data_IF_223056657112
#
_entry.id   IF_223056657112
#
_cell.length_a   1.000
_cell.length_b   1.000
_cell.length_c   1.000
_cell.angle_alpha   90.00
_cell.angle_beta   90.00
_cell.angle_gamma   90.00
#
_symmetry.space_group_name_H-M   'P 1'
#
loop_
_entity.id
_entity.type
_entity.pdbx_description
1 polymer ?
#
# COMPACT_ATOMS: atom_id res chain seq x y z
N UNK A 1 10.43 -7.70 -8.51
CA UNK A 1 11.34 -7.33 -9.92
C UNK A 1 12.64 -7.03 -9.40
N UNK A 2 13.71 -7.99 -9.95
CA UNK A 2 15.23 -7.63 -9.81
C UNK A 2 15.84 -6.59 -9.64
N UNK A 3 16.09 -5.71 -8.80
CA UNK A 3 16.37 -4.18 -8.65
C UNK A 3 17.62 -3.73 -7.93
N UNK A 4 18.41 -4.55 -7.12
CA UNK A 4 19.67 -4.46 -6.78
C UNK A 4 20.61 -5.72 -7.77
N UNK A 5 21.60 -5.58 -7.89
CA UNK A 5 22.88 -6.60 -8.02
C UNK A 5 23.33 -6.86 -6.66
N UNK A 6 22.99 -7.34 -5.53
CA UNK A 6 23.79 -7.82 -4.43
C UNK A 6 22.62 -8.65 -3.92
N UNK A 7 22.94 -10.01 -3.87
CA UNK A 7 21.80 -11.11 -2.96
C UNK A 7 21.68 -11.35 -1.96
N UNK A 8 21.95 -10.20 -0.71
CA UNK A 8 22.46 -10.20 0.28
C UNK A 8 21.11 -9.25 0.48
N UNK A 9 20.80 -7.81 -0.33
CA UNK A 9 19.67 -7.31 -0.17
C UNK A 9 18.70 -8.22 -0.73
N UNK A 10 18.61 -8.62 -1.72
CA UNK A 10 17.52 -9.30 -1.84
C UNK A 10 17.19 -10.76 -0.90
N UNK A 11 18.09 -11.49 -0.07
CA UNK A 11 17.54 -12.25 1.06
C UNK A 11 17.54 -11.38 2.47
N UNK A 12 17.54 -10.04 2.11
CA UNK A 12 17.47 -8.90 3.29
C UNK A 12 15.61 -8.72 2.98
N UNK A 13 15.34 -8.78 1.38
CA UNK A 13 13.92 -7.93 1.05
C UNK A 13 13.24 -9.24 1.16
N UNK A 14 13.54 -10.33 0.96
CA UNK A 14 12.24 -11.67 1.00
C UNK A 14 12.16 -12.18 2.27
N UNK A 15 13.27 -11.80 3.16
CA UNK A 15 13.31 -11.80 4.59
C UNK A 15 12.15 -11.19 5.41
N UNK A 16 12.38 -9.69 5.16
CA UNK A 16 11.75 -8.85 5.61
C UNK A 16 10.42 -9.05 5.21
N UNK A 17 10.20 -9.11 3.89
CA UNK A 17 8.58 -9.54 3.41
C UNK A 17 7.62 -10.64 4.23
N UNK A 18 9.00 -11.82 4.59
CA UNK A 18 8.05 -12.43 5.37
C UNK A 18 7.45 -12.05 6.68
N UNK A 19 8.65 -11.53 7.42
CA UNK A 19 8.08 -10.78 8.39
C UNK A 19 7.00 -9.86 8.85
N UNK A 20 6.95 -9.21 7.61
CA UNK A 20 5.83 -8.17 7.44
C UNK A 20 4.51 -9.22 7.49
N UNK A 21 4.52 -10.38 6.75
CA UNK A 21 3.59 -11.35 6.81
C UNK A 21 3.17 -11.70 7.93
N UNK A 22 4.20 -12.10 8.70
CA UNK A 22 3.81 -12.65 10.48
C UNK A 22 3.46 -11.80 10.82
N UNK A 23 3.67 -10.16 10.98
CA UNK A 23 3.17 -8.94 11.89
C UNK A 23 1.95 -8.96 11.25
N UNK A 24 1.50 -9.22 9.85
CA UNK A 24 -0.24 -8.93 9.43
C UNK A 24 -0.73 -10.21 9.94
N UNK A 25 -0.48 -11.05 10.08
CA UNK A 25 -1.05 -12.40 10.71
C UNK A 25 -1.18 -12.00 12.08
N UNK A 26 -0.30 -12.16 12.49
CA UNK A 26 -0.38 -11.16 14.18
C UNK A 26 -1.77 -10.21 14.47
N UNK A 27 -1.34 -8.84 13.67
CA UNK A 27 -2.55 -8.32 13.43
C UNK A 27 -4.21 -8.95 13.43
N UNK A 28 -4.25 -9.89 12.29
CA UNK A 28 -5.43 -10.04 12.00
C UNK A 28 -6.31 -10.88 13.30
N UNK A 29 -5.06 -11.57 14.15
CA UNK A 29 -5.30 -12.40 15.39
C UNK A 29 -6.10 -11.32 16.10
N UNK A 30 -5.31 -10.15 16.11
CA UNK A 30 -6.42 -9.14 16.82
C UNK A 30 -7.67 -8.68 16.10
N UNK A 31 -7.41 -8.31 15.65
CA UNK A 31 -9.00 -8.04 14.10
C UNK A 31 -9.94 -9.37 14.96
N UNK A 32 -9.64 -10.61 14.76
CA UNK A 32 -10.89 -11.57 14.49
C UNK A 32 -11.17 -11.37 16.15
N UNK A 33 -10.27 -11.60 17.38
CA UNK A 33 -10.82 -11.71 18.71
C UNK A 33 -11.88 -10.62 19.09
N UNK A 34 -11.37 -9.61 18.40
CA UNK A 34 -12.05 -7.90 19.23
C UNK A 34 -13.72 -8.10 18.01
N UNK A 35 -13.16 -8.23 16.74
CA UNK A 35 -14.99 -8.09 15.84
C UNK A 35 -15.25 -9.36 16.35
N UNK A 36 -15.34 -10.24 17.06
CA UNK A 36 -16.46 -11.74 17.15
C UNK A 36 -17.34 -10.67 17.83
N UNK A 37 -17.22 -10.35 18.77
CA UNK A 37 -18.35 -9.87 19.66
C UNK A 37 -18.31 -8.44 19.85
N UNK A 38 -18.07 -7.21 18.70
CA UNK A 38 -18.24 -6.39 18.49
C UNK A 38 -20.01 -5.78 18.25
N UNK A 39 -20.98 -5.15 19.21
CA UNK A 39 -21.55 -4.71 18.81
C UNK A 39 -22.26 -3.39 18.01
N UNK A 40 -21.56 -2.62 18.37
CA UNK A 40 -21.44 -1.52 17.74
C UNK A 40 -20.17 -1.05 17.27
N UNK A 41 -19.91 0.20 15.96
CA UNK A 41 -19.17 0.97 14.63
C UNK A 41 -18.20 1.15 15.94
N UNK A 42 -18.63 2.02 16.92
CA UNK A 42 -17.63 2.23 17.94
C UNK A 42 -16.35 1.34 18.51
N UNK A 43 -16.58 -0.29 18.94
CA UNK A 43 -15.81 -0.76 19.24
C UNK A 43 -15.43 -1.33 17.65
N UNK A 44 -16.13 -1.57 17.10
CA UNK A 44 -14.79 -1.83 15.46
C UNK A 44 -14.09 -0.79 15.17
N UNK A 45 -14.33 0.00 15.22
CA UNK A 45 -13.21 1.33 14.77
C UNK A 45 -11.70 0.82 16.45
N UNK A 46 -12.57 0.58 17.65
CA UNK A 46 -11.14 0.41 18.50
C UNK A 46 -10.40 -1.09 18.28
N UNK A 47 -10.97 -2.28 17.94
CA UNK A 47 -10.84 -2.93 16.82
C UNK A 47 -9.41 -2.73 15.89
N UNK A 48 -9.78 -1.70 14.95
CA UNK A 48 -8.88 -1.73 14.23
C UNK A 48 -7.53 -1.00 14.73
N UNK A 49 -8.05 0.42 15.77
CA UNK A 49 -6.72 1.53 16.62
C UNK A 49 -6.67 0.03 16.80
N UNK A 50 -6.62 -0.52 17.90
CA UNK A 50 -5.93 -1.66 18.50
C UNK A 50 -4.80 -2.74 17.46
N UNK A 51 -5.40 -3.46 16.28
CA UNK A 51 -4.36 -3.84 15.26
C UNK A 51 -3.54 -2.86 14.98
N UNK A 52 -3.60 -1.59 14.63
CA UNK A 52 -2.63 -0.67 13.92
C UNK A 52 -1.51 -0.79 15.25
N UNK A 53 -1.73 -0.26 16.69
CA UNK A 53 -1.13 -0.27 17.74
C UNK A 53 -0.33 -1.39 17.81
N UNK A 54 -1.02 -2.61 17.53
CA UNK A 54 -0.07 -4.35 17.64
C UNK A 54 0.91 -4.05 16.40
N UNK A 55 0.86 -3.77 14.94
CA UNK A 55 1.61 -3.97 14.55
C UNK A 55 2.35 -2.49 14.81
N UNK A 56 2.34 -1.32 15.01
CA UNK A 56 3.61 -0.45 15.44
C UNK A 56 4.28 -0.96 16.48
N UNK A 57 3.90 -1.81 17.31
CA UNK A 57 4.78 -2.31 18.43
C UNK A 57 5.39 -4.04 17.85
N UNK A 58 5.06 -4.66 16.83
CA UNK A 58 5.78 -5.06 16.21
C UNK A 58 7.05 -4.81 15.26
N UNK A 59 6.54 -3.41 14.72
CA UNK A 59 7.80 -3.20 14.08
C UNK A 59 8.82 -2.40 15.32
N UNK A 60 8.50 -2.10 16.09
CA UNK A 60 9.81 -1.81 17.59
C UNK A 60 10.40 -3.32 17.53
N UNK A 61 9.74 -3.88 17.92
CA UNK A 61 10.13 -5.27 18.29
C UNK A 61 11.24 -5.67 17.24
N UNK A 62 10.85 -5.38 15.86
CA UNK A 62 11.92 -5.85 14.63
C UNK A 62 12.87 -5.12 14.73
N UNK A 63 13.04 -3.75 14.75
CA UNK A 63 13.92 -2.46 15.25
C UNK A 63 14.81 -3.36 16.47
N UNK A 64 14.27 -3.31 17.23
CA UNK A 64 15.10 -3.23 19.03
C UNK A 64 16.04 -5.07 18.64
N UNK A 65 15.27 -5.72 17.99
CA UNK A 65 16.23 -6.93 17.82
C UNK A 65 17.59 -6.92 16.80
N UNK A 66 17.55 -5.30 16.45
CA UNK A 66 18.76 -5.00 15.49
C UNK A 66 18.31 -6.20 13.96
N UNK A 67 17.44 -6.49 13.54
CA UNK A 67 17.37 -7.17 12.51
C UNK A 67 16.41 -6.03 11.36
N UNK A 68 17.51 -5.80 9.99
CA UNK A 68 16.97 -4.92 9.04
C UNK A 68 17.20 -3.40 10.04
N UNK A 69 17.54 -3.12 10.42
CA UNK A 69 18.25 -1.84 11.00
C UNK A 69 18.52 -0.89 9.64
N UNK A 70 18.35 0.48 9.27
CA UNK A 70 18.72 1.11 8.52
C UNK A 70 20.43 1.45 9.55
N UNK A 71 21.14 2.19 8.46
CA UNK A 71 22.13 2.56 9.44
C UNK A 71 21.93 3.78 10.11
N UNK A 72 22.22 3.61 11.45
CA UNK A 72 21.98 5.47 12.41
C UNK A 72 20.36 5.48 12.56
N UNK A 73 19.91 3.77 12.95
CA UNK A 73 18.55 4.63 13.28
C UNK A 73 18.60 3.66 14.29
N UNK A 74 17.52 4.28 15.31
CA UNK A 74 17.52 3.95 16.97
C UNK A 74 15.68 3.29 16.59
N UNK A 75 15.90 2.29 17.41
CA UNK A 75 14.42 1.50 17.43
C UNK A 75 13.08 2.78 18.15
N UNK A 76 13.33 3.36 18.97
CA UNK A 76 12.56 4.43 19.64
C UNK A 76 12.29 5.18 18.52
N UNK A 77 12.98 5.76 17.28
CA UNK A 77 12.17 6.44 16.06
C UNK A 77 10.67 5.55 15.69
N UNK A 78 10.71 4.80 15.51
CA UNK A 78 8.93 3.80 15.53
C UNK A 78 8.39 4.05 16.44
N UNK A 79 8.65 4.64 17.60
CA UNK A 79 7.85 4.79 18.73
C UNK A 79 7.37 6.94 18.75
N UNK A 80 8.63 7.32 18.11
CA UNK A 80 8.29 8.59 17.90
C UNK A 80 7.60 9.49 17.67
N UNK A 81 6.66 9.79 17.87
CA UNK A 81 5.47 10.66 17.19
C UNK A 81 6.39 11.97 16.20
N UNK A 82 5.78 12.42 14.93
CA UNK A 82 5.66 13.16 14.35
C UNK A 82 5.19 14.30 14.72
N UNK A 83 6.23 15.03 15.90
CA UNK A 83 5.50 16.64 16.41
C UNK A 83 5.66 17.54 15.79
N UNK A 84 6.29 17.74 14.43
CA UNK A 84 6.77 18.48 13.84
C UNK A 84 6.91 17.99 11.85
N UNK A 85 5.96 18.82 11.18
CA UNK A 85 5.92 18.31 10.06
C UNK A 85 6.89 17.70 9.71
N UNK A 86 7.18 16.45 8.94
CA UNK A 86 8.49 15.92 8.65
C UNK A 86 8.37 15.81 6.84
N UNK A 87 9.72 16.18 6.99
CA UNK A 87 10.29 16.18 4.95
C UNK A 87 10.78 14.63 4.86
N UNK A 88 10.45 14.51 3.41
CA UNK A 88 10.66 13.28 3.13
C UNK A 88 10.68 13.63 1.27
N UNK A 89 12.37 12.77 0.59
CA UNK A 89 12.40 13.66 -0.62
C UNK A 89 11.69 12.82 -1.40
N UNK A 90 11.64 13.13 -2.75
CA UNK A 90 10.51 12.59 -3.84
C UNK A 90 11.47 12.56 -5.14
N UNK A 91 12.70 12.07 -4.91
CA UNK A 91 14.29 12.39 -6.06
C UNK A 91 14.40 10.86 -5.87
N UNK A 92 15.32 10.24 -6.43
CA UNK A 92 16.40 9.39 -6.44
C UNK A 92 17.86 10.06 -5.92
N UNK A 93 18.50 9.10 -5.27
CA UNK A 93 19.84 9.64 -4.44
C UNK A 93 20.86 8.67 -5.37
N UNK A 94 21.34 9.85 -6.40
CA UNK A 94 22.57 8.57 -6.93
C UNK A 94 23.19 7.99 -6.34
N UNK A 95 23.32 8.29 -4.87
CA UNK A 95 25.06 8.05 -3.95
C UNK A 95 24.16 6.57 -3.21
N UNK A 96 22.95 6.43 -2.78
CA UNK A 96 22.17 5.51 -2.64
C UNK A 96 21.95 4.31 -3.64
N UNK A 97 21.00 4.82 -4.31
CA UNK A 97 20.41 4.19 -5.20
C UNK A 97 21.33 4.05 -6.98
N UNK A 98 21.38 2.59 -7.23
CA UNK A 98 21.66 2.22 -8.34
C UNK A 98 20.57 3.05 -10.03
N UNK A 99 21.64 3.25 -10.85
CA UNK A 99 20.66 4.28 -11.86
C UNK A 99 20.33 2.80 -12.44
N UNK A 100 19.12 3.18 -12.90
CA UNK A 100 17.95 2.21 -13.67
C UNK A 100 17.73 1.48 -13.09
N UNK A 101 17.92 1.39 -12.01
CA UNK A 101 17.33 0.26 -11.01
C UNK A 101 15.61 0.21 -10.85
N UNK A 102 14.88 -0.83 -10.80
CA UNK A 102 13.06 -0.52 -10.96
C UNK A 102 12.61 0.78 -9.54
N UNK A 103 13.54 0.92 -8.14
CA UNK A 103 12.96 2.21 -7.58
C UNK A 103 13.72 3.53 -7.91
N UNK A 104 14.94 3.20 -8.35
CA UNK A 104 15.37 4.91 -9.41
C UNK A 104 14.53 5.20 -10.54
N UNK A 105 13.73 4.04 -11.28
CA UNK A 105 12.71 4.78 -12.04
C UNK A 105 11.45 4.74 -11.79
N UNK A 106 11.04 4.13 -10.55
CA UNK A 106 10.00 4.80 -9.82
C UNK A 106 9.97 6.12 -9.20
N UNK A 107 10.82 6.51 -8.32
CA UNK A 107 11.26 7.32 -7.83
C UNK A 107 11.59 8.54 -9.12
N UNK A 108 11.89 8.55 -10.06
CA UNK A 108 12.02 9.38 -11.43
C UNK A 108 10.58 9.95 -12.44
N UNK A 109 9.62 8.24 -12.13
CA UNK A 109 8.04 8.67 -12.50
C UNK A 109 7.56 9.43 -11.50
N UNK A 110 7.96 9.33 -10.24
CA UNK A 110 7.18 10.50 -8.97
C UNK A 110 7.40 11.92 -8.90
N UNK A 111 8.69 12.07 -9.64
CA UNK A 111 9.10 13.01 -9.70
C UNK A 111 8.72 14.23 -10.37
N UNK A 112 8.37 13.27 -11.74
CA UNK A 112 8.02 13.86 -12.72
C UNK A 112 6.51 14.22 -12.80
N UNK A 113 5.22 12.95 -12.08
CA UNK A 113 4.47 13.83 -11.70
C UNK A 113 4.53 14.60 -10.74
N UNK A 114 4.96 14.64 -9.57
CA UNK A 114 5.16 15.66 -8.53
C UNK A 114 5.37 17.14 -9.42
N UNK A 115 6.53 17.17 -10.57
CA UNK A 115 6.63 18.76 -11.28
C UNK A 115 5.37 18.82 -12.38
N UNK A 116 4.20 17.96 -12.88
CA UNK A 116 3.51 18.31 -13.45
C UNK A 116 2.22 18.69 -12.37
N UNK A 117 2.04 18.55 -11.35
CA UNK A 117 1.73 18.70 -10.22
C UNK A 117 1.14 20.41 -10.00
N UNK A 118 2.56 20.39 -10.04
CA UNK A 118 3.37 21.60 -9.54
C UNK A 118 3.17 22.74 -10.67
N UNK A 119 3.63 22.45 -11.69
CA UNK A 119 3.74 23.64 -13.15
C UNK A 119 2.49 23.90 -12.76
N UNK A 120 0.68 24.35 -12.56
CA UNK A 120 0.22 25.65 -12.35
C UNK A 120 0.19 26.23 -11.16
N UNK A 121 0.88 25.49 -9.88
CA UNK A 121 1.25 26.08 -8.66
C UNK A 121 1.96 27.78 -8.98
N UNK A 122 1.56 28.84 -8.33
CA UNK A 122 2.42 29.88 -8.39
C UNK A 122 3.64 29.91 -7.59
N UNK A 123 4.70 30.22 -8.19
CA UNK A 123 5.96 30.54 -7.32
C UNK A 123 5.64 31.47 -6.28
N UNK A 124 6.13 30.88 -5.01
CA UNK A 124 6.23 32.20 -3.55
C UNK A 124 7.56 32.77 -3.82
N UNK A 125 7.57 33.39 -2.75
CA UNK A 125 9.38 34.42 -2.81
C UNK A 125 10.63 33.50 -2.92
N UNK A 126 11.36 33.77 -3.83
CA UNK A 126 12.76 32.52 -3.69
C UNK A 126 12.37 31.32 -4.33
N UNK A 127 11.57 31.57 -5.35
CA UNK A 127 11.26 30.19 -6.62
C UNK A 127 10.33 28.95 -5.92
N UNK A 128 10.44 29.34 -4.54
CA UNK A 128 9.64 27.82 -3.97
C UNK A 128 8.03 27.56 -4.50
N UNK A 129 7.22 26.56 -4.79
CA UNK A 129 6.21 25.97 -5.21
C UNK A 129 5.71 24.85 -4.02
N UNK A 130 4.53 25.51 -3.48
CA UNK A 130 3.72 24.24 -2.52
C UNK A 130 2.24 24.13 -2.94
N UNK A 131 2.11 22.97 -3.17
CA UNK A 131 1.14 22.24 -3.24
C UNK A 131 0.33 21.39 -1.88
N UNK A 132 -0.43 21.55 -1.24
CA UNK A 132 -0.98 21.05 -0.37
C UNK A 132 -2.02 20.36 -0.66
N UNK A 133 -1.93 18.50 -0.43
CA UNK A 133 -2.98 17.86 -0.87
C UNK A 133 -4.56 17.99 -0.26
N UNK A 134 -5.19 18.23 -0.68
CA UNK A 134 -6.53 18.00 0.37
C UNK A 134 -7.09 16.80 0.15
N UNK A 135 -7.98 16.69 1.02
CA UNK A 135 -8.45 14.90 1.20
C UNK A 135 -9.75 15.41 1.41
N UNK A 136 -10.37 14.59 0.38
CA UNK A 136 -12.40 14.91 0.66
C UNK A 136 -12.73 13.51 0.92
N UNK A 137 -13.60 14.02 1.98
CA UNK A 137 -14.09 12.78 3.06
C UNK A 137 -15.52 12.11 2.25
N UNK A 138 -16.04 11.42 2.80
CA UNK A 138 -17.41 10.70 2.40
C UNK A 138 -18.27 11.39 2.40
N UNK A 139 -18.08 12.65 3.52
CA UNK A 139 -19.37 13.18 3.54
C UNK A 139 -18.92 14.60 3.33
N UNK A 140 -18.30 14.73 2.32
CA UNK A 140 -18.02 15.84 1.49
C UNK A 140 -17.53 16.75 2.27
N UNK A 141 -17.01 17.20 3.57
CA UNK A 141 -16.19 17.63 3.83
C UNK A 141 -14.64 17.68 3.62
N UNK A 142 -13.63 18.40 3.44
CA UNK A 142 -12.08 18.39 2.97
C UNK A 142 -11.06 18.74 4.25
N UNK A 143 -9.49 17.92 4.19
CA UNK A 143 -9.13 18.35 5.27
C UNK A 143 -7.50 18.18 4.66
N UNK A 144 -6.95 18.93 5.30
CA UNK A 144 -5.33 19.18 4.84
C UNK A 144 -4.06 18.01 5.18
N UNK A 145 -4.04 17.29 3.81
CA UNK A 145 -3.21 15.95 3.77
C UNK A 145 -1.60 16.26 3.53
N UNK A 146 -0.92 15.73 3.27
CA UNK A 146 0.72 15.89 3.06
C UNK A 146 0.77 16.82 2.19
N UNK A 147 1.51 18.05 2.26
CA UNK A 147 2.03 19.16 1.33
C UNK A 147 3.31 18.74 0.68
N UNK A 148 3.40 18.81 -1.28
CA UNK A 148 4.05 18.65 -1.93
C UNK A 148 5.00 20.09 -2.05
N UNK A 149 5.85 19.50 -2.27
CA UNK A 149 7.59 21.24 -2.20
C UNK A 149 8.08 21.11 -3.65
N UNK A 150 8.27 21.97 -4.48
CA UNK A 150 9.97 22.78 -5.02
C UNK A 150 10.53 23.52 -4.14
N UNK A 151 11.55 22.93 -4.11
CA UNK A 151 12.54 24.01 -3.64
C UNK A 151 13.50 24.31 -4.64
N UNK A 152 14.04 25.07 -5.14
CA UNK A 152 15.00 25.51 -6.37
C UNK A 152 16.40 25.60 -5.69
N UNK A 153 17.17 25.30 -6.33
CA UNK A 153 18.60 26.00 -6.42
C UNK A 153 18.94 27.24 -5.58
N UNK A 154 19.29 27.34 -4.54
CA UNK A 154 19.73 29.01 -4.66
C UNK A 154 20.60 29.97 -5.87
N UNK A 155 19.95 30.45 -5.85
CA UNK A 155 20.71 31.53 -6.86
C UNK A 155 21.87 32.20 -6.76
N UNK A 156 22.48 31.99 -5.63
CA UNK A 156 23.52 32.38 -5.03
C UNK A 156 23.94 31.27 -3.49
N UNK A 157 25.45 30.55 -4.13
CA UNK A 157 25.83 30.07 -3.20
C UNK A 157 26.37 30.37 -2.03
N UNK A 158 26.52 31.87 -2.12
CA UNK A 158 27.48 32.70 -0.55
C UNK A 158 26.28 33.27 0.18
N UNK A 159 25.47 33.26 0.28
CA UNK A 159 24.09 33.73 0.99
C UNK A 159 24.40 33.20 2.67
N UNK A 160 25.54 32.07 3.01
CA UNK A 160 25.76 31.91 4.22
C UNK A 160 24.84 30.96 5.26
N UNK A 161 23.49 30.70 4.53
CA UNK A 161 22.48 30.09 5.45
C UNK A 161 22.55 28.43 4.82
N UNK A 162 23.48 27.52 5.61
CA UNK A 162 23.68 26.26 5.00
C UNK A 162 22.24 25.09 5.19
N UNK A 163 21.84 25.84 3.90
CA UNK A 163 20.51 24.41 4.07
C UNK A 163 21.18 23.46 3.66
N UNK A 164 20.67 22.15 3.88
CA UNK A 164 21.66 20.81 3.86
C UNK A 164 21.66 20.87 2.13
N UNK A 165 22.97 20.60 1.58
CA UNK A 165 23.09 19.95 0.24
C UNK A 165 21.84 19.40 -0.71
N UNK A 166 21.00 18.64 -0.31
CA UNK A 166 20.43 17.64 -0.74
C UNK A 166 19.22 17.67 -0.70
N UNK A 167 18.69 19.02 -0.43
CA UNK A 167 16.80 19.84 -0.66
C UNK A 167 17.02 20.78 -1.60
N UNK A 168 17.76 21.15 -2.44
CA UNK A 168 18.33 22.43 -3.13
C UNK A 168 17.86 21.04 -4.45
N UNK A 169 16.85 22.13 -5.50
CA UNK A 169 16.33 21.37 -6.75
C UNK A 169 15.29 20.33 -6.75
N UNK A 170 15.26 19.74 -5.24
CA UNK A 170 14.25 18.93 -5.18
C UNK A 170 13.08 18.41 -4.92
N UNK A 171 12.36 17.75 -5.23
CA UNK A 171 10.83 17.74 -4.56
C UNK A 171 10.82 16.79 -3.62
N UNK A 172 9.94 17.33 -2.81
CA UNK A 172 9.87 17.01 -1.47
C UNK A 172 8.34 16.55 -0.68
N UNK A 173 8.15 16.08 -0.07
CA UNK A 173 7.39 15.90 1.28
C UNK A 173 7.16 16.07 1.82
N UNK A 174 5.96 16.68 2.37
CA UNK A 174 6.07 17.62 4.33
C UNK A 174 4.60 16.82 5.03
N UNK A 175 4.67 15.61 5.96
CA UNK A 175 3.55 15.36 6.54
C UNK A 175 2.47 16.28 7.10
N UNK A 176 1.35 16.52 6.97
CA UNK A 176 0.08 16.99 7.45
C UNK A 176 0.49 17.43 8.92
N UNK A 177 -0.17 18.67 9.52
CA UNK A 177 -0.13 19.34 10.76
C UNK A 177 -0.93 18.15 11.75
N UNK A 178 -0.50 18.04 12.99
CA UNK A 178 -1.05 16.52 13.90
C UNK A 178 -2.36 16.74 13.78
N UNK A 179 -3.26 17.77 14.07
CA UNK A 179 -4.93 18.10 13.87
C UNK A 179 -5.72 16.91 12.85
N UNK A 180 -5.08 17.35 11.92
CA UNK A 180 -5.67 16.45 10.17
C UNK A 180 -5.26 15.14 10.68
N UNK A 181 -4.10 14.91 10.89
CA UNK A 181 -3.56 13.76 11.10
C UNK A 181 -3.95 12.69 11.87
N UNK A 182 -4.55 13.38 12.76
CA UNK A 182 -5.54 12.50 13.76
C UNK A 182 -7.05 12.26 13.11
N UNK A 183 -7.54 13.22 12.33
CA UNK A 183 -9.12 13.10 11.75
C UNK A 183 -8.46 12.37 10.97
N UNK A 184 -7.89 12.24 9.81
CA UNK A 184 -7.84 11.21 8.60
C UNK A 184 -7.26 9.96 9.22
N UNK A 185 -6.57 9.70 10.13
CA UNK A 185 -6.05 8.25 10.51
C UNK A 185 -7.55 7.74 11.53
N UNK A 186 -8.26 8.89 11.92
CA UNK A 186 -9.93 8.30 11.93
C UNK A 186 -10.42 7.71 11.66
N UNK A 187 -10.82 8.68 10.17
CA UNK A 187 -11.43 8.51 9.43
C UNK A 187 -11.07 7.06 8.68
N UNK A 188 -10.29 6.81 8.25
CA UNK A 188 -9.64 5.27 8.02
C UNK A 188 -9.87 3.73 8.82
N UNK A 189 -10.25 4.92 10.23
CA UNK A 189 -10.55 3.55 10.71
C UNK A 189 -12.10 3.39 10.75
N UNK A 190 -12.82 4.70 11.17
CA UNK A 190 -14.38 4.71 10.91
C UNK A 190 -14.89 3.69 9.34
N UNK A 191 -13.97 3.97 8.53
CA UNK A 191 -14.09 3.26 6.98
C UNK A 191 -13.94 1.78 6.90
N UNK A 192 -13.05 1.66 7.88
CA UNK A 192 -12.62 0.23 7.83
C UNK A 192 -13.94 -1.17 8.83
N UNK A 193 -14.19 0.32 9.66
CA UNK A 193 -15.31 -0.60 10.69
C UNK A 193 -16.85 -0.88 9.55
N UNK A 194 -16.98 0.51 8.70
CA UNK A 194 -17.73 0.23 8.17
C UNK A 194 -17.93 -0.91 6.85
N UNK A 195 -17.17 -1.16 6.26
CA UNK A 195 -16.50 -2.56 5.49
C UNK A 195 -16.98 -3.72 6.40
N UNK A 196 -15.92 -3.73 7.53
CA UNK A 196 -16.80 -4.39 8.70
C UNK A 196 -18.12 -5.26 8.89
N UNK A 197 -18.86 -4.03 9.37
CA UNK A 197 -20.26 -3.60 9.27
C UNK A 197 -21.01 -4.65 8.13
N UNK A 198 -20.77 -4.08 7.40
CA UNK A 198 -21.15 -4.57 5.74
C UNK A 198 -20.90 -6.39 5.44
N UNK A 199 -19.39 -6.59 6.05
CA UNK A 199 -18.89 -8.23 5.94
C UNK A 199 -19.77 -8.75 6.36
N UNK A 200 -19.87 -8.59 7.82
CA UNK A 200 -20.74 -9.38 8.90
C UNK A 200 -22.43 -9.38 8.88
N UNK A 201 -22.76 -8.48 7.87
CA UNK A 201 -24.60 -8.38 7.61
C UNK A 201 -24.34 -9.73 6.04
N UNK A 202 -23.95 -9.50 5.42
CA UNK A 202 -23.70 -10.78 4.43
C UNK A 202 -23.67 -11.80 4.89
N UNK A 203 -22.15 -12.07 5.97
CA UNK A 203 -22.44 -13.45 6.47
C UNK A 203 -23.54 -13.99 7.39
N UNK A 204 -24.34 -13.16 7.57
CA UNK A 204 -25.60 -13.46 8.61
C UNK A 204 -26.73 -13.84 7.78
N UNK A 205 -26.60 -12.93 6.52
CA UNK A 205 -27.90 -13.25 5.92
C UNK A 205 -27.74 -14.67 4.96
N UNK A 206 -26.56 -15.07 4.37
CA UNK A 206 -26.06 -16.08 4.24
C UNK A 206 -25.89 -17.49 5.01
N UNK A 207 -25.96 -17.44 6.41
CA UNK A 207 -26.37 -18.20 7.74
C UNK A 207 -27.59 -18.33 7.41
N UNK A 208 -28.37 -17.41 7.13
CA UNK A 208 -29.83 -17.61 7.31
C UNK A 208 -30.18 -17.87 6.11
N UNK A 209 -29.61 -18.25 4.57
CA UNK A 209 -29.92 -18.86 3.96
C UNK A 209 -29.87 -19.98 3.54
N UNK A 210 -28.52 -20.64 3.93
CA UNK A 210 -27.97 -21.94 4.40
C UNK A 210 -29.28 -22.79 5.42
N UNK A 211 -29.95 -22.04 6.46
CA UNK A 211 -30.34 -22.91 7.04
C UNK A 211 -32.21 -22.77 6.82
N UNK A 212 -32.18 -21.82 6.01
CA UNK A 212 -33.83 -21.71 5.76
C UNK A 212 -34.46 -22.83 4.06
N UNK A 213 -33.48 -23.09 3.70
CA UNK A 213 -34.33 -24.31 3.05
C UNK A 213 -34.72 -24.18 1.50
N UNK A 214 -35.20 -22.66 1.13
CA UNK A 214 -36.17 -21.99 0.32
C UNK A 214 -35.11 -21.54 -0.75
N UNK A 215 -34.01 -21.95 -2.00
CA UNK A 215 -33.29 -21.12 -2.62
C UNK A 215 -34.29 -20.77 -4.17
N UNK A 216 -35.01 -21.21 -3.80
CA UNK A 216 -35.77 -21.33 -5.46
C UNK A 216 -35.71 -19.79 -6.63
N UNK A 217 -35.89 -18.63 -5.35
CA UNK A 217 -36.08 -17.45 -5.98
C UNK A 217 -34.82 -16.99 -5.51
N UNK A 218 -33.28 -16.83 -5.98
CA UNK A 218 -32.37 -16.57 -5.31
C UNK A 218 -31.98 -15.43 -6.71
N UNK A 219 -32.41 -15.46 -8.30
CA UNK A 219 -31.59 -15.30 -9.42
C UNK A 219 -31.96 -13.75 -9.52
N UNK A 220 -32.04 -12.97 -8.45
CA UNK A 220 -31.79 -11.39 -8.30
C UNK A 220 -30.85 -10.72 -7.70
N UNK A 221 -30.16 -11.98 -6.90
CA UNK A 221 -29.12 -11.44 -6.16
C UNK A 221 -27.84 -11.02 -6.70
N UNK A 222 -27.52 -11.29 -8.12
CA UNK A 222 -26.24 -11.65 -8.77
C UNK A 222 -25.62 -10.18 -9.25
N UNK A 223 -26.82 -9.43 -9.65
CA UNK A 223 -26.36 -8.43 -10.18
C UNK A 223 -26.17 -6.78 -9.70
N UNK A 224 -26.33 -7.44 -8.32
CA UNK A 224 -25.98 -6.36 -7.18
C UNK A 224 -24.84 -6.52 -6.31
N UNK A 225 -24.32 -7.61 -6.53
CA UNK A 225 -23.41 -8.07 -6.21
C UNK A 225 -21.92 -7.27 -6.51
N UNK A 226 -21.72 -6.77 -7.85
CA UNK A 226 -21.24 -6.42 -8.61
C UNK A 226 -21.04 -4.76 -8.37
N UNK A 227 -22.01 -4.66 -8.34
CA UNK A 227 -21.81 -2.67 -7.83
C UNK A 227 -21.73 -2.41 -6.43
N UNK A 228 -21.89 -3.36 -5.28
CA UNK A 228 -21.91 -3.51 -4.49
C UNK A 228 -20.01 -3.61 -3.96
N UNK A 229 -19.02 -4.65 -4.39
CA UNK A 229 -17.61 -5.40 -4.43
C UNK A 229 -16.95 -4.14 -4.73
N UNK A 230 -17.58 -3.14 -6.23
CA UNK A 230 -16.88 -1.47 -6.57
C UNK A 230 -16.71 -1.01 -5.15
N UNK A 231 -17.84 -0.28 -5.04
CA UNK A 231 -18.00 0.63 -3.92
C UNK A 231 -17.19 0.33 -2.97
N UNK A 232 -17.05 -1.18 -1.86
CA UNK A 232 -16.60 -1.54 -1.39
C UNK A 232 -15.08 -1.44 -1.83
N UNK A 233 -14.18 -2.01 -2.84
CA UNK A 233 -13.01 -1.56 -3.24
C UNK A 233 -12.48 -0.45 -2.96
N UNK A 234 -13.30 0.77 -3.64
CA UNK A 234 -12.96 1.93 -3.32
C UNK A 234 -13.17 2.31 -1.50
N UNK A 235 -14.24 2.40 -1.07
CA UNK A 235 -13.73 2.41 0.71
C UNK A 235 -12.67 1.93 0.93
N UNK A 236 -12.17 0.92 0.62
CA UNK A 236 -11.22 0.50 1.11
C UNK A 236 -9.65 1.29 0.86
N UNK A 237 -9.38 1.59 -0.61
CA UNK A 237 -9.09 2.58 -0.96
C UNK A 237 -8.52 4.02 -0.40
N UNK A 238 -9.87 4.70 -0.18
CA UNK A 238 -10.12 5.76 0.49
C UNK A 238 -9.72 5.98 2.10
N UNK A 239 -9.73 4.29 2.69
CA UNK A 239 -9.55 4.40 3.75
C UNK A 239 -7.77 4.12 3.90
N UNK A 240 -7.41 3.25 3.04
CA UNK A 240 -5.49 3.66 2.62
C UNK A 240 -4.99 4.60 2.69
N UNK A 241 -5.68 5.77 1.57
CA UNK A 241 -5.15 6.72 1.19
C UNK A 241 -5.49 8.06 2.36
N UNK A 242 -6.70 8.16 3.35
CA UNK A 242 -6.31 8.76 4.61
C UNK A 242 -5.20 8.22 5.63
N UNK A 243 -5.02 6.80 5.80
CA UNK A 243 -3.67 6.44 6.61
C UNK A 243 -2.47 6.99 6.12
N UNK A 244 -1.55 6.83 4.76
CA UNK A 244 -1.13 7.17 3.97
C UNK A 244 -1.12 8.40 4.49
N UNK A 245 -1.86 9.59 4.25
CA UNK A 245 -1.61 11.20 4.53
C UNK A 245 -1.66 11.37 6.06
N UNK A 246 -1.73 10.30 7.15
CA UNK A 246 -1.73 10.77 8.28
C UNK A 246 -0.97 9.52 8.97
N UNK A 247 0.63 9.89 8.70
CA UNK A 247 1.75 8.94 9.35
C UNK A 247 1.88 9.10 10.60
N UNK A 248 1.59 8.38 12.03
CA UNK A 248 2.03 8.71 12.80
C UNK A 248 3.30 8.86 13.86
N UNK A 249 4.68 8.13 12.90
CA UNK A 249 5.64 7.65 13.45
C UNK A 249 6.52 8.38 12.71
N UNK A 250 7.59 9.10 13.40
CA UNK A 250 8.90 9.56 12.46
C UNK A 250 9.58 8.07 11.71
N UNK A 251 9.66 6.75 12.07
CA UNK A 251 10.60 6.24 11.32
C UNK A 251 9.22 4.96 11.07
N UNK A 252 9.56 4.28 10.23
CA UNK A 252 8.49 2.69 9.74
C UNK A 252 7.04 3.04 9.67
N UNK A 253 6.70 4.33 9.44
CA UNK A 253 4.52 4.28 8.42
C UNK A 253 5.17 3.53 7.98
N UNK A 254 5.89 3.21 6.47
CA UNK A 254 5.42 3.01 5.66
C UNK A 254 5.01 1.35 5.94
N UNK A 255 6.12 0.58 6.46
CA UNK A 255 5.92 -0.58 7.21
C UNK A 255 5.17 -1.05 7.65
N UNK A 256 4.43 -0.28 8.63
CA UNK A 256 3.25 -0.12 9.73
C UNK A 256 1.95 -0.24 8.57
N UNK A 257 1.83 0.97 7.66
CA UNK A 257 0.69 1.17 7.16
C UNK A 257 0.90 -0.37 6.43
N UNK A 258 1.22 -0.42 5.44
CA UNK A 258 1.25 -1.73 4.48
C UNK A 258 0.93 -2.86 5.36
N UNK A 259 1.24 -2.92 6.74
CA UNK A 259 1.42 -4.50 7.58
C UNK A 259 -0.04 -4.52 7.86
N UNK A 260 -0.35 -3.17 8.45
CA UNK A 260 -1.82 -3.18 8.80
C UNK A 260 -2.86 -3.31 8.16
N UNK A 261 -2.45 -2.24 6.11
CA UNK A 261 -3.95 -2.42 5.57
C UNK A 261 -3.48 -4.12 4.99
N UNK A 262 -2.76 -4.60 5.15
CA UNK A 262 -2.68 -6.40 4.51
C UNK A 262 -4.04 -7.03 5.82
N UNK A 263 -3.45 -6.99 6.99
CA UNK A 263 -4.54 -7.68 7.75
C UNK A 263 -5.95 -6.93 7.54
N UNK A 264 -6.03 -5.94 7.76
CA UNK A 264 -7.48 -5.15 7.48
C UNK A 264 -8.44 -5.35 6.40
N UNK A 265 -7.58 -5.27 5.26
CA UNK A 265 -8.34 -6.05 3.91
C UNK A 265 -8.66 -7.63 3.93
N UNK A 266 -7.79 -8.38 4.47
CA UNK A 266 -7.77 -9.86 4.74
C UNK A 266 -9.06 -10.14 5.64
N UNK A 267 -9.32 -9.28 6.89
CA UNK A 267 -10.60 -9.22 7.67
C UNK A 267 -11.62 -8.72 6.83
N UNK A 268 -11.90 -7.66 6.43
CA UNK A 268 -12.86 -7.24 5.58
C UNK A 268 -13.22 -7.85 3.84
N UNK A 269 -12.29 -8.21 3.49
CA UNK A 269 -12.84 -9.21 2.31
C UNK A 269 -12.55 -10.88 2.20
N UNK A 270 -12.31 -11.18 3.57
CA UNK A 270 -11.13 -12.51 3.75
C UNK A 270 -10.15 -12.99 2.63
N UNK A 271 -9.31 -11.96 2.30
CA UNK A 271 -8.50 -12.43 1.51
C UNK A 271 -7.47 -11.78 1.37
N UNK A 272 -5.92 -12.16 1.60
CA UNK A 272 -4.80 -11.28 1.19
C UNK A 272 -4.64 -10.38 0.30
N UNK A 273 -4.40 -8.90 0.10
CA UNK A 273 -3.96 -8.25 -1.12
C UNK A 273 -2.82 -8.12 -1.46
N UNK A 274 -2.02 -7.67 -2.92
CA UNK A 274 -1.11 -7.40 -2.88
C UNK A 274 -1.08 -5.66 -3.39
N UNK A 275 -0.24 -5.38 -1.82
CA UNK A 275 -0.57 -3.76 -2.15
C UNK A 275 0.49 -2.95 -3.36
N UNK A 276 0.34 -2.06 -3.58
CA UNK A 276 1.57 -1.46 -4.73
C UNK A 276 2.67 -1.15 -3.76
N UNK A 277 3.62 -0.78 -4.75
CA UNK A 277 4.96 -0.65 -4.03
C UNK A 277 5.05 0.49 -4.13
N UNK A 278 5.08 1.29 -2.83
CA UNK A 278 5.74 2.75 -2.33
C UNK A 278 3.67 3.41 -2.54
N UNK A 279 3.55 2.74 -1.89
CA UNK A 279 1.72 3.29 -2.16
C UNK A 279 1.93 4.08 -0.68
N UNK A 280 2.71 4.29 0.37
CA UNK A 280 2.56 5.63 0.61
C UNK A 280 3.29 6.86 -0.20
N UNK A 281 4.64 6.68 -0.81
CA UNK A 281 4.73 7.82 -2.00
C UNK A 281 4.16 7.95 -3.02
N UNK A 282 2.99 7.28 -3.66
CA UNK A 282 1.78 7.55 -4.17
C UNK A 282 0.84 8.70 -3.85
N UNK A 283 0.77 8.15 -2.34
CA UNK A 283 0.02 9.18 -2.05
C UNK A 283 0.11 10.61 -1.19
N UNK A 284 1.08 10.70 -1.04
CA UNK A 284 2.10 11.91 -0.75
C UNK A 284 2.29 12.97 -2.15
N UNK A 285 2.46 11.88 -3.36
CA UNK A 285 2.65 12.63 -4.48
C UNK A 285 1.87 12.89 -5.36
N UNK A 286 0.74 11.71 -5.53
CA UNK A 286 -0.41 11.81 -6.59
C UNK A 286 -1.58 12.68 -6.23
N UNK A 287 -1.54 12.92 -4.88
CA UNK A 287 -3.10 13.41 -4.83
C UNK A 287 -4.26 12.31 -4.65
N UNK A 288 -5.27 12.57 -4.40
CA UNK A 288 -6.09 11.35 -4.08
C UNK A 288 -6.59 10.36 -5.40
N UNK A 289 -6.99 11.31 -6.32
CA UNK A 289 -7.66 10.92 -7.24
C UNK A 289 -6.44 10.13 -8.30
N UNK A 290 -4.94 10.63 -8.30
CA UNK A 290 -4.23 9.52 -8.83
C UNK A 290 -3.70 8.47 -7.63
N UNK A 291 -4.27 8.58 -6.47
CA UNK A 291 -3.76 7.24 -6.06
C UNK A 291 -4.62 6.23 -5.92
N UNK A 292 -6.20 6.81 -6.27
CA UNK A 292 -7.22 5.95 -6.59
C UNK A 292 -7.23 5.35 -8.02
N UNK A 293 -6.40 5.91 -8.83
CA UNK A 293 -5.93 5.53 -10.06
C UNK A 293 -4.58 3.79 -10.18
N UNK A 294 -3.87 4.58 -8.69
CA UNK A 294 -2.87 3.62 -9.16
C UNK A 294 -3.24 2.60 -8.59
N UNK A 295 -3.97 2.66 -7.35
CA UNK A 295 -4.63 1.66 -6.50
C UNK A 295 -5.71 0.93 -7.07
N UNK A 296 -6.30 1.22 -8.21
CA UNK A 296 -7.29 0.62 -9.15
C UNK A 296 -6.61 -0.56 -10.35
N UNK A 297 -5.45 0.02 -11.01
CA UNK A 297 -4.04 -0.63 -11.16
C UNK A 297 -3.69 -1.66 -10.51
N UNK A 298 -3.37 -1.44 -9.22
CA UNK A 298 -2.08 -2.52 -9.04
C UNK A 298 -2.22 -3.05 -7.80
N UNK A 299 -3.82 -2.60 -7.14
CA UNK A 299 -4.27 -3.77 -5.83
C UNK A 299 -4.55 -4.61 -6.70
N UNK A 300 -3.74 -6.04 -6.17
CA UNK A 300 -4.25 -7.26 -6.75
C UNK A 300 -4.88 -7.91 -5.58
N UNK A 301 -5.75 -8.92 -5.44
CA UNK A 301 -5.70 -10.43 -4.98
C UNK A 301 -5.62 -11.82 -4.90
N UNK A 302 -4.72 -12.45 -3.75
CA UNK A 302 -4.10 -13.23 -4.45
C UNK A 302 -5.05 -14.22 -4.16
N UNK A 303 -5.44 -15.23 -5.44
CA UNK A 303 -6.46 -16.78 -5.24
C UNK A 303 -6.19 -17.55 -4.01
N UNK A 304 -7.01 -17.55 -3.42
CA UNK A 304 -7.29 -18.33 -2.25
C UNK A 304 -7.07 -19.58 -2.24
N UNK A 305 -6.72 -20.44 -1.24
CA UNK A 305 -6.24 -21.78 -1.47
C UNK A 305 -7.02 -22.65 -1.95
N UNK A 306 -8.52 -22.38 -1.72
CA UNK A 306 -9.87 -23.28 -1.99
C UNK A 306 -9.66 -23.35 -3.92
N UNK A 307 -9.53 -22.12 -4.38
CA UNK A 307 -9.75 -21.98 -5.94
C UNK A 307 -8.47 -23.03 -6.18
N UNK A 308 -6.98 -23.31 -5.67
CA UNK A 308 -6.22 -24.00 -6.34
C UNK A 308 -6.63 -25.37 -6.65
N UNK A 309 -7.71 -26.07 -5.77
CA UNK A 309 -8.00 -27.29 -5.69
C UNK A 309 -8.69 -27.54 -6.89
N UNK A 310 -9.57 -26.60 -7.58
CA UNK A 310 -10.68 -26.71 -8.29
C UNK A 310 -9.61 -26.80 -9.31
N UNK A 311 -8.58 -26.00 -9.93
CA UNK A 311 -7.99 -26.01 -10.83
C UNK A 311 -7.13 -27.71 -11.11
N UNK A 312 -6.62 -28.15 -9.88
CA UNK A 312 -6.09 -29.26 -10.07
C UNK A 312 -7.13 -30.92 -10.61
N UNK A 313 -8.16 -30.83 -9.91
CA UNK A 313 -9.13 -31.78 -10.23
C UNK A 313 -9.66 -31.38 -11.70
N UNK A 314 -9.83 -30.49 -11.92
CA UNK A 314 -10.14 -30.41 -13.68
C UNK A 314 -9.22 -30.64 -14.13
N UNK A 315 -7.48 -30.83 -13.96
CA UNK A 315 -6.51 -30.89 -15.16
C UNK A 315 -6.65 -32.39 -14.89
N UNK A 316 -6.87 -33.34 -13.82
CA UNK A 316 -6.77 -34.44 -13.95
C UNK A 316 -7.70 -35.39 -15.02
N UNK A 317 -8.70 -34.62 -15.52
CA UNK A 317 -9.98 -35.23 -16.65
C UNK A 317 -9.14 -34.60 -18.18
N UNK A 318 -7.91 -34.61 -18.20
CA UNK A 318 -7.40 -34.78 -19.31
C UNK A 318 -6.84 -36.01 -20.02
N UNK A 319 -8.15 -36.85 -20.10
CA UNK A 319 -7.12 -38.05 -21.14
C UNK A 319 -5.94 -37.65 -22.24
N UNK A 320 -5.57 -38.38 -21.67
CA UNK A 320 -3.82 -38.39 -22.72
C UNK A 320 -4.03 -38.63 -24.24
N UNK A 321 -3.73 -37.63 -24.54
CA UNK A 321 -3.84 -38.00 -26.31
C UNK A 321 -2.62 -38.94 -26.40
N UNK A 322 -2.75 -39.88 -27.05
CA UNK A 322 -1.36 -40.56 -26.91
C UNK A 322 -0.01 -39.52 -27.67
N UNK A 323 0.97 -40.22 -27.85
CA UNK A 323 2.07 -39.53 -28.42
C UNK A 323 1.95 -39.61 -30.12
N UNK A 324 2.20 -38.54 -30.78
CA UNK A 324 1.97 -38.49 -31.97
C UNK A 324 3.37 -38.63 -32.47
N UNK A 325 3.62 -39.50 -33.32
CA UNK A 325 5.22 -40.62 -33.56
C UNK A 325 6.00 -39.25 -34.36
N UNK A 326 6.84 -38.62 -33.93
CA UNK A 326 7.49 -37.50 -34.88
C UNK A 326 8.08 -38.26 -35.93
N UNK A 327 8.19 -38.08 -37.20
CA UNK A 327 8.67 -38.72 -38.64
C UNK A 327 10.11 -38.06 -38.10
N UNK A 328 11.25 -38.66 -38.55
CA UNK A 328 12.57 -38.05 -38.50
C UNK A 328 12.80 -37.65 -40.00
N UNK A 329 13.06 -36.28 -39.99
CA UNK A 329 13.47 -36.01 -41.75
C UNK A 329 15.23 -35.88 -41.72
N UNK A 330 16.09 -36.04 -41.99
CA UNK A 330 17.44 -36.26 -42.09
C UNK A 330 17.67 -35.25 -43.32
N UNK A 331 18.42 -34.21 -42.66
CA UNK A 331 18.61 -33.30 -43.41
C UNK A 331 20.40 -33.56 -43.54
N UNK A 332 20.37 -34.32 -44.98
CA UNK A 332 21.92 -34.57 -45.92
C UNK A 332 22.08 -32.74 -46.23
N UNK A 333 23.66 -32.87 -45.39
CA UNK A 333 24.47 -31.59 -45.55
C UNK A 333 25.53 -32.35 -47.07
N UNK A 334 25.24 -31.24 -48.20
CA UNK A 334 26.23 -31.71 -49.67
C UNK A 334 27.10 -30.73 -49.22
N UNK A 335 28.62 -31.01 -49.24
CA UNK A 335 29.89 -31.00 -49.50
C UNK A 335 30.26 -30.19 -50.62
N UNK A 336 29.55 -29.25 -52.04
CA UNK A 336 30.19 -28.55 -52.90
C UNK A 336 31.17 -27.51 -52.88
N UNK A 337 32.46 -28.16 -53.27
CA UNK A 337 34.01 -26.93 -53.94
C UNK A 337 33.54 -26.39 -54.77
N UNK A 338 33.87 -25.10 -54.66
CA UNK A 338 34.52 -24.77 -56.30
C UNK A 338 35.53 -23.32 -55.32
#
# INVERSE_FOLDING_TARGET
>A
MRTDRNPAAWDQLGGFARVQAAGAEAALVVLDQRLEGAESRAERVAAFEAAYRRVTEWRYQVAAGGRWPRPDSHPEDVLTPIRHSKWNPVMPDPRRQEEGSPAFKYLAELQKVAWQRLADVPEMHDGVRELQNVVTLRDGRTMNGNLLHFVPLPADQDSGQAMPSWQLGSMMTQTAVEPDREVLRRMSFETLAELEEGRAALEEEQARAENGGALEDAGGAVQGAGAGTAARRQAFVDAAYFLVQAPEFNRGSDAVMRTFLVAAHTRVFGVAPVLPQGIDLDGMVRGQDGFNQVMDAELRVLPGPQQTQSVELNAGNRTSAPPRARAAESHTKDTGRH
#
